data_IF_628823168816
#
_entry.id   IF_628823168816
#
_cell.length_a   1.000
_cell.length_b   1.000
_cell.length_c   1.000
_cell.angle_alpha   90.00
_cell.angle_beta   90.00
_cell.angle_gamma   90.00
#
_symmetry.space_group_name_H-M   'P 1'
#
loop_
_entity.id
_entity.type
_entity.pdbx_description
1 polymer ?
#
# COMPACT_ATOMS: atom_id res chain seq x y z
N UNK A 1 6.29 17.13 -20.02
CA UNK A 1 5.64 15.75 -19.76
C UNK A 1 5.16 15.88 -18.52
N UNK A 2 3.75 15.93 -18.16
CA UNK A 2 3.28 16.21 -17.25
C UNK A 2 3.73 15.09 -15.91
N UNK A 3 4.34 16.06 -14.91
CA UNK A 3 4.65 15.10 -13.82
C UNK A 3 3.25 14.59 -13.32
N UNK A 4 3.02 13.31 -13.51
CA UNK A 4 1.50 12.88 -12.22
C UNK A 4 2.45 13.02 -10.69
N UNK A 5 1.74 13.80 -10.62
CA UNK A 5 1.96 13.99 -8.59
C UNK A 5 1.49 12.09 -8.00
N UNK A 6 2.45 12.00 -7.87
CA UNK A 6 2.48 10.33 -7.41
C UNK A 6 1.78 10.57 -6.32
N UNK A 7 2.13 11.51 -5.57
CA UNK A 7 1.19 11.93 -4.02
C UNK A 7 -0.44 11.81 -4.40
N UNK A 8 -0.75 11.75 -5.32
CA UNK A 8 -2.12 11.81 -5.65
C UNK A 8 -3.18 10.38 -6.10
N UNK A 9 -2.22 9.14 -6.23
CA UNK A 9 -2.54 8.37 -6.43
C UNK A 9 -2.99 7.35 -5.65
N UNK A 10 -3.61 7.28 -4.91
CA UNK A 10 -4.39 6.68 -3.85
C UNK A 10 -4.11 5.26 -3.90
N UNK A 11 -3.86 4.77 -5.15
CA UNK A 11 -3.63 3.12 -4.97
C UNK A 11 -2.03 2.52 -4.79
N UNK A 12 -1.49 3.94 -4.55
CA UNK A 12 -0.10 3.77 -3.78
C UNK A 12 -0.03 4.72 -2.22
N UNK A 13 1.06 3.73 -1.56
CA UNK A 13 1.13 3.92 -0.18
C UNK A 13 1.88 5.43 -0.29
N UNK A 14 2.30 5.91 0.20
CA UNK A 14 2.76 7.58 0.58
C UNK A 14 3.75 7.06 0.89
N UNK A 15 4.89 7.42 -0.04
CA UNK A 15 6.15 7.70 0.65
C UNK A 15 7.20 8.19 1.61
N UNK A 16 6.41 9.32 2.22
CA UNK A 16 6.37 9.82 3.43
C UNK A 16 6.29 9.29 4.81
N UNK A 17 5.26 8.31 4.32
CA UNK A 17 5.35 7.07 5.72
C UNK A 17 5.70 6.07 5.72
N UNK A 18 7.27 6.06 4.79
CA UNK A 18 7.58 4.71 4.46
C UNK A 18 9.12 5.08 5.01
N UNK A 19 9.98 4.03 5.58
CA UNK A 19 11.35 3.88 5.73
C UNK A 19 12.23 2.89 4.87
N UNK A 20 13.50 3.73 4.37
CA UNK A 20 14.03 2.85 3.25
C UNK A 20 15.51 2.44 3.94
N UNK A 21 15.76 1.18 3.56
CA UNK A 21 17.63 1.02 3.02
C UNK A 21 17.62 -0.10 2.04
N UNK A 22 19.17 0.10 2.04
CA UNK A 22 19.77 -0.72 0.97
C UNK A 22 21.14 -1.71 1.18
N UNK A 23 21.42 -2.70 0.47
CA UNK A 23 22.61 -3.50 0.64
C UNK A 23 23.73 -2.42 0.70
N UNK A 24 23.64 -1.94 -0.45
CA UNK A 24 24.61 -0.76 -0.29
C UNK A 24 24.01 0.39 -0.79
N UNK A 25 25.10 1.73 -0.57
CA UNK A 25 24.80 2.96 -1.86
C UNK A 25 25.77 3.58 -1.87
N UNK A 26 25.61 4.72 -3.03
CA UNK A 26 26.80 5.38 -3.59
C UNK A 26 26.68 6.41 -2.86
N UNK A 27 27.68 7.08 -2.05
CA UNK A 27 27.33 8.78 -1.74
C UNK A 27 28.94 9.13 -1.47
N UNK A 28 29.47 8.69 -2.37
CA UNK A 28 31.47 8.78 -2.39
C UNK A 28 31.60 9.67 -3.56
N UNK A 29 30.95 8.97 -4.68
CA UNK A 29 31.75 9.65 -5.98
C UNK A 29 30.33 10.25 -6.84
N UNK A 30 29.43 10.29 -6.32
CA UNK A 30 27.96 11.02 -6.56
C UNK A 30 27.16 10.97 -5.00
N UNK A 31 26.02 11.51 -4.92
CA UNK A 31 25.26 11.75 -3.76
C UNK A 31 23.93 10.98 -4.82
N UNK A 32 23.90 9.38 -3.84
CA UNK A 32 23.14 8.84 -4.86
C UNK A 32 22.51 8.03 -3.41
N UNK A 33 22.41 8.18 -2.10
CA UNK A 33 21.71 7.44 -1.66
C UNK A 33 20.46 7.28 -1.43
N UNK A 34 20.15 5.89 -0.28
CA UNK A 34 19.05 5.03 -0.35
C UNK A 34 17.75 6.16 -0.23
N UNK A 35 17.75 7.24 0.33
CA UNK A 35 16.61 8.28 0.55
C UNK A 35 15.84 8.68 -0.72
N UNK A 36 16.92 8.85 -1.62
CA UNK A 36 15.81 9.12 -3.22
C UNK A 36 15.44 8.03 -3.93
N UNK A 37 15.35 6.89 -3.54
CA UNK A 37 14.69 5.63 -3.62
C UNK A 37 12.86 6.43 -3.49
N UNK A 38 12.59 6.91 -2.47
CA UNK A 38 11.23 7.15 -2.35
C UNK A 38 11.25 8.69 -1.73
N UNK A 39 11.76 9.79 -2.18
CA UNK A 39 11.97 11.23 -2.34
C UNK A 39 11.08 11.99 -2.61
N UNK A 40 10.07 11.35 -3.87
CA UNK A 40 9.29 11.94 -4.56
C UNK A 40 9.73 12.58 -6.17
N UNK A 41 10.92 12.73 -6.17
CA UNK A 41 11.84 13.03 -7.25
C UNK A 41 12.36 12.36 -8.72
N UNK A 42 11.78 12.29 -9.42
CA UNK A 42 12.04 11.45 -10.38
C UNK A 42 13.67 11.86 -11.06
N UNK A 43 14.01 13.23 -10.94
CA UNK A 43 15.60 13.54 -11.37
C UNK A 43 16.68 12.84 -10.42
N UNK A 44 16.15 12.55 -8.67
CA UNK A 44 17.21 12.46 -8.08
C UNK A 44 16.97 9.99 -8.41
N UNK A 45 18.03 9.48 -7.68
CA UNK A 45 17.83 8.01 -7.92
C UNK A 45 18.70 7.68 -6.50
N UNK A 46 18.43 6.67 -6.27
CA UNK A 46 19.40 5.47 -5.33
C UNK A 46 20.05 4.63 -6.61
N UNK A 47 21.53 4.85 -5.79
CA UNK A 47 22.68 4.09 -7.15
C UNK A 47 23.37 3.27 -5.40
N UNK A 48 23.38 1.61 -5.89
CA UNK A 48 24.44 0.77 -5.44
C UNK A 48 26.05 1.07 -5.53
N UNK A 49 26.70 1.07 -4.19
CA UNK A 49 27.86 1.38 -4.38
C UNK A 49 28.85 1.14 -5.56
N UNK A 50 29.11 2.04 -6.18
CA UNK A 50 30.59 1.80 -7.19
C UNK A 50 31.94 2.61 -7.09
N UNK A 51 31.80 3.44 -6.59
CA UNK A 51 33.08 4.16 -6.06
C UNK A 51 33.88 3.30 -5.20
N UNK A 52 35.24 3.36 -4.94
CA UNK A 52 35.89 2.75 -4.61
C UNK A 52 35.95 1.01 -4.07
N UNK A 53 35.68 0.52 -3.63
CA UNK A 53 35.25 -0.36 -3.75
C UNK A 53 33.49 -0.91 -3.98
N UNK A 54 33.53 -1.17 -5.18
CA UNK A 54 32.04 -1.73 -6.00
C UNK A 54 31.68 -2.50 -4.46
N UNK A 55 30.55 -2.73 -4.63
CA UNK A 55 29.14 -3.70 -3.86
C UNK A 55 29.31 -4.51 -5.67
N UNK A 56 28.82 -6.08 -5.39
CA UNK A 56 28.47 -6.78 -6.58
C UNK A 56 27.04 -7.31 -5.94
N UNK A 57 26.60 -7.56 -6.98
CA UNK A 57 25.45 -8.38 -7.16
C UNK A 57 24.89 -9.88 -6.13
N UNK A 58 23.92 -9.90 -5.73
CA UNK A 58 22.51 -9.25 -5.92
C UNK A 58 22.60 -8.17 -5.08
N UNK A 59 21.75 -7.00 -5.30
CA UNK A 59 21.75 -5.39 -4.48
C UNK A 59 20.51 -5.60 -4.22
N UNK A 60 19.92 -5.54 -3.15
CA UNK A 60 18.63 -5.29 -2.26
C UNK A 60 18.28 -3.99 -1.96
N UNK A 61 16.99 -3.58 -1.89
CA UNK A 61 16.01 -1.99 -1.19
C UNK A 61 15.29 -3.01 -0.65
N UNK A 62 14.49 -2.18 0.33
CA UNK A 62 13.77 -3.29 1.89
C UNK A 62 13.09 -1.61 1.97
N UNK A 63 11.74 -1.82 1.77
CA UNK A 63 10.87 -0.75 2.21
C UNK A 63 10.06 -0.96 3.78
N UNK A 64 10.21 -0.56 5.21
CA UNK A 64 9.20 -0.22 5.63
C UNK A 64 8.38 0.58 5.37
N UNK A 65 7.05 -0.24 4.94
CA UNK A 65 5.80 0.66 4.60
C UNK A 65 4.91 1.67 5.56
N UNK A 66 5.42 1.35 7.15
CA UNK A 66 4.92 2.30 7.99
C UNK A 66 3.70 1.37 8.59
N UNK A 67 2.98 1.27 8.30
CA UNK A 67 1.75 0.27 8.56
C UNK A 67 1.65 -1.20 7.75
N UNK A 68 0.98 -1.83 8.52
CA UNK A 68 0.13 -3.07 7.32
C UNK A 68 -0.97 -2.63 6.39
N UNK A 69 -1.00 -3.24 5.03
CA UNK A 69 -1.53 -3.11 3.74
C UNK A 69 -1.69 -4.21 3.51
N UNK A 70 -2.74 -4.56 1.89
CA UNK A 70 -3.24 -5.78 1.16
C UNK A 70 -2.50 -5.09 0.04
N UNK A 71 -1.22 -5.62 -0.37
CA UNK A 71 -0.52 -5.00 -1.45
C UNK A 71 -0.67 -6.19 -2.59
N UNK A 72 -0.08 -5.64 -3.93
CA UNK A 72 0.00 -6.60 -4.73
C UNK A 72 0.51 -6.01 -6.45
N UNK A 73 1.00 -4.82 -5.99
CA UNK A 73 2.18 -4.09 -6.88
C UNK A 73 3.55 -3.54 -6.03
N UNK A 74 4.18 -3.69 -6.82
CA UNK A 74 5.47 -2.58 -6.51
C UNK A 74 5.89 -2.29 -8.16
N UNK A 75 6.18 -0.78 -8.47
CA UNK A 75 6.48 0.02 -9.65
C UNK A 75 8.46 0.59 -8.92
N UNK A 76 8.85 0.29 -10.23
CA UNK A 76 10.47 1.28 -10.17
C UNK A 76 10.20 2.18 -11.29
N UNK A 77 10.43 3.28 -11.00
CA UNK A 77 10.93 4.26 -12.14
C UNK A 77 12.50 4.09 -11.94
N UNK A 78 13.07 3.96 -13.10
CA UNK A 78 13.95 3.92 -13.79
C UNK A 78 14.97 5.27 -13.43
N UNK A 79 16.04 5.33 -13.15
CA UNK A 79 17.11 6.55 -13.39
C UNK A 79 16.63 7.40 -14.25
N UNK A 80 16.54 9.07 -14.27
CA UNK A 80 16.59 9.64 -15.73
C UNK A 80 18.02 9.61 -16.23
N UNK A 81 18.09 9.74 -17.53
CA UNK A 81 19.11 10.62 -18.63
C UNK A 81 20.33 9.38 -19.01
N UNK A 82 20.81 8.70 -18.00
CA UNK A 82 21.80 7.28 -18.45
C UNK A 82 20.80 6.27 -17.69
N UNK A 83 22.11 4.69 -18.36
CA UNK A 83 21.12 3.49 -17.81
C UNK A 83 21.76 2.41 -17.32
N UNK A 84 23.26 3.11 -16.45
CA UNK A 84 24.01 2.19 -15.69
C UNK A 84 22.92 1.84 -14.35
N UNK A 85 23.16 0.55 -14.02
CA UNK A 85 21.96 0.03 -13.09
C UNK A 85 20.45 -0.36 -13.29
N UNK A 86 20.15 -0.08 -14.36
CA UNK A 86 18.74 -0.23 -15.28
C UNK A 86 18.77 -1.95 -14.33
N UNK A 87 17.60 -2.16 -13.24
CA UNK A 87 17.71 -3.21 -13.20
C UNK A 87 16.66 -4.12 -14.60
N UNK A 88 17.15 -5.33 -14.84
CA UNK A 88 16.75 -6.60 -15.37
C UNK A 88 16.26 -7.47 -15.24
N UNK A 89 16.48 -8.03 -14.26
CA UNK A 89 16.30 -9.11 -13.48
C UNK A 89 15.78 -8.98 -11.90
N UNK A 90 14.63 -9.67 -11.34
CA UNK A 90 14.04 -8.77 -10.21
C UNK A 90 13.42 -10.03 -9.41
N UNK A 91 13.92 -10.49 -7.92
CA UNK A 91 12.84 -11.08 -7.03
C UNK A 91 11.76 -9.93 -6.10
N UNK A 92 10.48 -10.46 -5.67
CA UNK A 92 9.93 -9.60 -4.59
C UNK A 92 9.67 -10.03 -3.44
N UNK A 93 9.74 -9.95 -2.36
CA UNK A 93 9.68 -10.71 -1.08
C UNK A 93 8.38 -9.65 -0.42
N UNK A 94 7.80 -10.27 0.69
CA UNK A 94 6.87 -9.46 1.68
C UNK A 94 7.25 -10.03 3.01
N UNK A 95 7.22 -9.21 3.94
CA UNK A 95 7.24 -9.21 5.26
C UNK A 95 6.02 -8.69 6.67
N UNK A 96 5.43 -9.45 7.44
CA UNK A 96 4.78 -8.76 8.16
C UNK A 96 5.61 -8.38 9.89
N UNK A 97 7.09 -8.82 9.73
CA UNK A 97 7.88 -8.81 10.42
C UNK A 97 9.60 -8.07 10.47
N UNK A 98 9.78 -7.75 9.44
CA UNK A 98 10.96 -7.37 8.82
C UNK A 98 12.38 -8.75 8.99
N UNK A 99 11.87 -9.78 9.37
CA UNK A 99 12.79 -10.71 9.51
C UNK A 99 12.84 -11.94 8.28
N UNK A 100 11.39 -12.42 8.03
CA UNK A 100 10.94 -13.76 8.20
C UNK A 100 10.38 -13.31 6.25
N UNK A 101 10.76 -13.25 5.06
CA UNK A 101 10.46 -12.90 4.30
C UNK A 101 9.92 -14.12 3.44
N UNK A 102 8.89 -14.00 2.33
CA UNK A 102 7.91 -14.68 1.46
C UNK A 102 8.63 -14.06 0.40
N UNK A 103 8.84 -14.83 -0.90
CA UNK A 103 8.91 -14.32 -2.19
C UNK A 103 7.19 -14.29 -2.66
N UNK A 104 7.04 -13.30 -3.39
CA UNK A 104 5.92 -12.78 -4.09
C UNK A 104 5.77 -12.74 -5.87
N UNK A 105 6.92 -12.49 -5.78
CA UNK A 105 7.43 -12.27 -7.50
C UNK A 105 8.73 -12.31 -7.75
N UNK A 106 9.05 -12.80 -9.01
CA UNK A 106 10.57 -12.70 -10.02
C UNK A 106 9.92 -12.82 -11.22
N UNK A 107 10.78 -11.84 -12.13
CA UNK A 107 10.75 -12.05 -13.47
C UNK A 107 11.90 -11.23 -13.54
N UNK A 108 12.06 -10.45 -15.47
CA UNK A 108 12.83 -10.14 -16.20
C UNK A 108 11.79 -8.99 -16.40
N UNK A 109 12.92 -7.50 -16.46
CA UNK A 109 12.45 -6.29 -16.79
C UNK A 109 13.35 -6.02 -18.01
N UNK A 110 12.68 -5.33 -19.76
CA UNK A 110 13.68 -4.85 -20.40
C UNK A 110 14.27 -3.86 -20.10
N UNK A 111 15.44 -3.97 -20.39
CA UNK A 111 16.78 -2.84 -20.06
C UNK A 111 16.55 -1.25 -20.54
N UNK A 112 15.28 -0.78 -20.03
CA UNK A 112 15.01 0.91 -20.63
C UNK A 112 14.50 1.42 -19.58
N UNK A 113 14.17 2.85 -19.85
CA UNK A 113 13.82 3.57 -19.04
C UNK A 113 11.98 3.67 -18.55
N UNK A 114 11.27 2.46 -19.15
CA UNK A 114 10.04 2.93 -19.09
C UNK A 114 9.82 2.46 -17.35
N UNK A 115 8.84 2.53 -17.11
CA UNK A 115 8.03 2.32 -15.35
C UNK A 115 8.03 0.51 -15.59
N UNK A 116 8.63 0.44 -14.32
CA UNK A 116 8.88 -1.20 -14.18
C UNK A 116 7.50 -1.69 -13.56
N UNK A 117 7.09 -2.60 -13.83
CA UNK A 117 6.41 -3.05 -12.64
C UNK A 117 6.54 -4.45 -12.75
N UNK A 118 6.06 -4.99 -11.27
CA UNK A 118 5.76 -6.48 -10.96
C UNK A 118 4.87 -6.01 -10.42
N UNK A 119 3.87 -7.50 -10.55
CA UNK A 119 2.63 -7.54 -9.89
C UNK A 119 2.88 -8.61 -9.47
N UNK A 120 2.09 -9.26 -8.73
CA UNK A 120 1.63 -10.73 -8.04
C UNK A 120 0.58 -10.48 -6.71
N UNK A 121 0.09 -11.70 -6.67
CA UNK A 121 -1.04 -11.91 -5.94
C UNK A 121 -1.10 -11.23 -4.40
N UNK A 122 -1.96 -10.75 -4.10
CA UNK A 122 -2.56 -9.85 -3.31
C UNK A 122 -2.19 -10.58 -1.86
N UNK A 123 -1.51 -9.87 -0.60
CA UNK A 123 -0.69 -10.59 0.53
C UNK A 123 -0.78 -8.96 1.39
N UNK A 124 -0.52 -9.48 2.41
CA UNK A 124 -1.01 -8.37 3.73
C UNK A 124 0.84 -8.20 3.91
N UNK A 125 0.90 -7.32 4.07
CA UNK A 125 2.56 -7.19 4.38
C UNK A 125 2.72 -5.61 4.66
N UNK A 126 3.70 -5.68 5.89
CA UNK A 126 4.45 -4.33 6.19
C UNK A 126 6.07 -4.19 5.63
N UNK A 127 6.33 -5.09 5.38
CA UNK A 127 7.60 -4.92 4.42
C UNK A 127 7.79 -5.28 3.10
N UNK A 128 8.43 -4.74 1.88
CA UNK A 128 8.64 -4.60 1.03
C UNK A 128 10.32 -4.85 0.46
N UNK A 129 10.44 -5.89 -0.07
CA UNK A 129 11.68 -5.97 -0.16
C UNK A 129 12.40 -6.42 -1.43
N UNK A 130 13.12 -5.92 -2.21
CA UNK A 130 13.43 -5.82 -3.97
C UNK A 130 14.56 -6.52 -4.14
N UNK A 131 14.90 -7.17 -4.66
CA UNK A 131 16.27 -7.72 -4.95
C UNK A 131 16.56 -7.45 -6.09
N UNK A 132 17.75 -6.75 -6.92
CA UNK A 132 18.05 -7.12 -8.12
C UNK A 132 19.12 -7.90 -8.01
N UNK A 133 18.61 -8.92 -8.81
CA UNK A 133 19.55 -10.38 -9.18
C UNK A 133 20.28 -9.72 -10.79
N UNK A 134 19.94 -9.16 -11.73
CA UNK A 134 20.73 -8.43 -12.82
C UNK A 134 20.52 -6.96 -12.77
N UNK A 135 21.34 -5.78 -13.57
CA UNK A 135 21.32 -4.71 -13.63
C UNK A 135 22.73 -4.10 -14.31
N UNK A 136 22.68 -3.52 -15.66
CA UNK A 136 23.23 -2.72 -16.53
C UNK A 136 24.45 -2.89 -15.52
N UNK A 137 25.54 -3.50 -16.12
CA UNK A 137 27.22 -3.24 -15.91
C UNK A 137 27.23 -3.78 -13.97
N UNK A 138 26.05 -4.62 -13.98
CA UNK A 138 26.48 -5.40 -12.49
C UNK A 138 26.06 -4.40 -11.31
N UNK A 139 25.42 -3.33 -11.42
CA UNK A 139 24.69 -2.24 -10.54
C UNK A 139 23.20 -1.93 -10.56
N UNK A 140 22.29 -1.56 -9.51
CA UNK A 140 20.93 -1.20 -9.35
C UNK A 140 20.89 0.17 -9.19
N UNK A 141 20.12 0.96 -9.53
CA UNK A 141 19.27 2.12 -9.83
C UNK A 141 17.95 2.37 -9.30
N UNK A 142 17.39 3.09 -8.56
CA UNK A 142 16.22 3.45 -8.55
C UNK A 142 16.04 4.83 -8.45
N UNK A 143 14.91 5.85 -9.48
CA UNK A 143 14.49 7.04 -9.03
C UNK A 143 13.37 6.94 -8.22
N UNK A 144 12.12 6.20 -8.34
CA UNK A 144 11.27 5.77 -7.30
C UNK A 144 10.92 4.24 -7.07
N UNK A 145 10.67 3.74 -6.07
CA UNK A 145 10.06 2.46 -5.52
C UNK A 145 8.80 2.97 -4.70
N UNK A 146 7.82 2.46 -5.84
CA UNK A 146 6.20 2.33 -5.23
C UNK A 146 5.85 1.45 -4.83
N UNK A 147 5.04 1.14 -3.72
CA UNK A 147 4.04 0.18 -3.42
C UNK A 147 2.30 0.24 -3.66
N UNK A 148 1.89 -0.64 -4.53
CA UNK A 148 0.71 -0.67 -4.47
C UNK A 148 -0.55 -1.38 -3.77
N UNK A 149 -1.52 -0.65 -3.32
CA UNK A 149 -2.71 -1.21 -2.13
C UNK A 149 -3.69 -2.15 -3.42
N UNK A 150 -4.24 -3.05 -3.01
CA UNK A 150 -5.19 -3.79 -3.30
C UNK A 150 -6.66 -3.06 -2.89
N UNK A 151 -7.06 -2.11 -3.39
CA UNK A 151 -8.23 -1.38 -2.78
C UNK A 151 -9.35 -1.86 -2.85
N UNK A 152 -9.20 -3.35 -3.61
CA UNK A 152 -10.62 -3.95 -3.98
C UNK A 152 -10.74 -4.84 -2.70
N UNK A 153 -9.77 -5.53 -2.33
CA UNK A 153 -9.69 -6.41 -1.23
C UNK A 153 -9.57 -5.72 -0.16
N UNK A 154 -9.46 -3.85 0.48
CA UNK A 154 -9.60 -3.20 1.22
C UNK A 154 -11.04 -3.22 1.44
N UNK A 155 -12.09 -3.08 0.07
CA UNK A 155 -13.54 -2.85 0.26
C UNK A 155 -14.25 -4.23 0.80
N UNK A 156 -13.71 -5.12 -0.02
CA UNK A 156 -13.87 -6.51 0.76
C UNK A 156 -14.29 -6.49 1.86
N UNK A 157 -12.77 -6.32 2.49
CA UNK A 157 -12.90 -6.35 3.94
C UNK A 157 -13.37 -5.82 4.93
N UNK A 158 -14.03 -3.75 4.42
CA UNK A 158 -14.96 -3.17 4.87
C UNK A 158 -15.98 -3.57 5.09
N UNK A 159 -16.42 -3.75 4.28
CA UNK A 159 -18.10 -4.99 3.77
C UNK A 159 -18.14 -5.93 4.70
N UNK A 160 -17.28 -6.81 4.94
CA UNK A 160 -17.43 -7.59 5.72
C UNK A 160 -17.48 -7.69 6.95
N UNK A 161 -16.48 -6.31 7.64
CA UNK A 161 -16.23 -5.93 8.90
C UNK A 161 -17.84 -5.12 9.13
N UNK A 162 -18.62 -4.14 8.18
CA UNK A 162 -19.49 -3.93 8.53
C UNK A 162 -21.14 -4.46 8.79
N UNK A 163 -20.93 -5.72 7.82
CA UNK A 163 -22.12 -7.37 8.05
C UNK A 163 -21.54 -7.65 9.50
N UNK A 164 -20.86 -7.83 9.97
CA UNK A 164 -20.53 -8.53 10.99
C UNK A 164 -20.85 -7.85 11.95
N UNK A 165 -20.68 -6.25 11.95
CA UNK A 165 -20.92 -5.58 12.91
C UNK A 165 -22.69 -5.64 13.08
N UNK A 166 -23.73 -6.17 12.14
CA UNK A 166 -24.68 -5.71 12.04
C UNK A 166 -25.04 -7.14 12.60
N UNK A 167 -24.90 -8.18 12.20
CA UNK A 167 -24.78 -9.52 12.91
C UNK A 167 -24.94 -9.66 14.49
N UNK A 168 -23.65 -8.94 14.77
CA UNK A 168 -23.44 -8.88 16.06
C UNK A 168 -24.07 -8.16 17.07
N UNK A 169 -25.07 -6.88 16.41
CA UNK A 169 -26.21 -6.20 17.16
C UNK A 169 -27.06 -6.59 17.62
N UNK A 170 -28.07 -6.28 18.70
CA UNK A 170 -28.75 -6.17 19.36
C UNK A 170 -29.65 -5.15 19.07
N UNK A 171 -31.12 -5.67 17.51
CA UNK A 171 -31.48 -4.44 17.14
C UNK A 171 -33.15 -4.14 17.89
N UNK A 172 -33.25 -3.24 18.64
CA UNK A 172 -34.36 -2.75 19.57
C UNK A 172 -34.49 -1.25 19.83
N UNK A 173 -35.64 -1.18 20.95
CA UNK A 173 -35.50 0.25 21.97
C UNK A 173 -35.17 0.07 23.04
N UNK A 174 -34.62 -1.04 23.81
CA UNK A 174 -33.97 -0.85 24.66
C UNK A 174 -33.08 -0.74 25.02
N UNK A 175 -32.33 -0.32 26.40
CA UNK A 175 -31.00 0.25 26.76
C UNK A 175 -29.70 -1.24 26.37
N UNK A 176 -28.54 -0.53 25.62
CA UNK A 176 -27.73 -1.68 24.65
C UNK A 176 -27.87 -1.87 23.81
N UNK A 177 -29.28 -1.46 23.01
CA UNK A 177 -29.49 -1.93 21.26
C UNK A 177 -29.63 -1.09 20.50
N UNK A 178 -29.11 -1.37 19.29
CA UNK A 178 -29.50 -0.38 18.09
C UNK A 178 -30.53 -0.44 17.68
N UNK A 179 -31.14 1.12 16.96
CA UNK A 179 -32.18 1.12 16.50
C UNK A 179 -32.42 0.99 15.00
N UNK A 180 -33.49 0.26 14.66
CA UNK A 180 -33.23 -0.43 13.28
C UNK A 180 -33.46 0.67 12.48
N UNK A 181 -33.86 2.32 12.40
CA UNK A 181 -33.16 3.21 11.36
C UNK A 181 -31.67 3.16 11.08
N UNK A 182 -30.89 2.74 12.42
CA UNK A 182 -29.54 2.40 12.22
C UNK A 182 -28.79 1.52 11.62
N UNK A 183 -29.72 0.83 11.90
CA UNK A 183 -29.42 -0.79 10.95
C UNK A 183 -29.97 -0.49 9.22
N UNK A 184 -30.78 -0.08 9.23
CA UNK A 184 -31.36 -0.01 7.74
C UNK A 184 -30.58 0.88 7.02
N UNK A 185 -30.33 1.87 7.82
CA UNK A 185 -29.14 3.04 7.13
C UNK A 185 -27.99 1.82 7.11
N UNK A 186 -27.08 1.23 8.01
CA UNK A 186 -25.96 0.54 7.79
C UNK A 186 -26.05 -0.60 6.30
N UNK A 187 -26.98 -1.05 6.47
CA UNK A 187 -27.51 -2.39 5.19
C UNK A 187 -27.90 -1.25 3.98
N UNK A 188 -28.22 -0.06 3.95
CA UNK A 188 -28.11 0.18 2.25
C UNK A 188 -27.09 0.93 1.97
N UNK A 189 -25.95 1.45 3.26
CA UNK A 189 -24.47 1.79 2.91
C UNK A 189 -23.39 0.18 2.33
N UNK A 190 -23.90 -0.98 3.45
CA UNK A 190 -23.29 -2.53 2.43
C UNK A 190 -23.60 -2.60 0.88
N UNK A 191 -25.07 -2.37 1.21
CA UNK A 191 -25.70 -2.93 -0.14
C UNK A 191 -25.11 -2.00 -1.53
N UNK A 192 -24.82 -0.65 -1.24
CA UNK A 192 -24.13 0.17 -2.36
C UNK A 192 -22.75 0.07 -1.92
N UNK A 193 -21.66 -0.30 -1.18
CA UNK A 193 -20.38 -1.01 -1.51
C UNK A 193 -20.43 -2.11 -2.41
N UNK A 194 -21.19 -2.79 -2.40
CA UNK A 194 -21.23 -4.40 -2.62
C UNK A 194 -21.46 -3.85 -4.19
N UNK A 195 -22.08 -2.82 -4.51
CA UNK A 195 -22.46 -2.87 -6.39
C UNK A 195 -20.92 -2.22 -6.67
N UNK A 196 -20.46 -1.32 -6.02
CA UNK A 196 -19.06 -0.34 -6.26
C UNK A 196 -17.87 -2.08 -6.45
N UNK A 197 -17.87 -2.84 -5.80
CA UNK A 197 -17.24 -3.51 -5.60
C UNK A 197 -17.29 -4.96 -7.04
N UNK A 198 -18.60 -4.92 -7.37
CA UNK A 198 -19.03 -5.48 -8.13
C UNK A 198 -19.08 -5.00 -9.17
N UNK A 199 -18.96 -3.83 -9.65
CA UNK A 199 -19.50 -2.93 -10.97
C UNK A 199 -18.15 -3.39 -12.13
N UNK A 200 -17.82 -3.64 -13.35
CA UNK A 200 -16.82 -3.72 -13.95
C UNK A 200 -16.56 -2.44 -13.67
N UNK A 201 -14.67 -2.16 -14.33
CA UNK A 201 -14.11 -1.10 -14.60
C UNK A 201 -14.38 0.08 -13.17
N UNK A 202 -14.89 -0.48 -11.77
CA UNK A 202 -14.45 0.65 -10.67
C UNK A 202 -12.71 1.10 -10.81
N UNK A 203 -13.03 2.04 -10.55
CA UNK A 203 -11.35 2.75 -10.59
C UNK A 203 -11.18 2.71 -9.48
N UNK A 204 -10.16 2.93 -9.09
CA UNK A 204 -9.46 2.90 -7.24
C UNK A 204 -9.64 3.79 -6.34
N UNK A 205 -9.85 4.79 -7.15
CA UNK A 205 -11.15 6.00 -6.87
C UNK A 205 -12.34 5.69 -5.96
N UNK A 206 -12.97 4.98 -6.96
CA UNK A 206 -14.41 4.62 -6.47
C UNK A 206 -14.78 4.21 -5.75
N UNK A 207 -13.05 2.68 -5.55
CA UNK A 207 -13.82 2.03 -4.17
C UNK A 207 -13.38 2.67 -3.61
N UNK A 208 -11.99 3.46 -3.40
CA UNK A 208 -11.94 4.06 -1.83
C UNK A 208 -12.94 4.89 -1.39
N UNK A 209 -13.87 5.63 -2.06
CA UNK A 209 -14.90 6.71 -2.35
C UNK A 209 -15.90 5.78 -1.33
N UNK A 210 -15.76 4.94 -1.48
CA UNK A 210 -16.97 3.68 -1.09
C UNK A 210 -16.26 3.15 0.00
N UNK A 211 -15.06 2.82 0.52
CA UNK A 211 -14.58 2.54 1.69
C UNK A 211 -14.95 3.66 2.86
N UNK A 212 -14.46 4.73 2.42
CA UNK A 212 -14.73 5.99 3.56
C UNK A 212 -16.05 6.19 3.67
N UNK A 213 -17.27 6.25 2.93
CA UNK A 213 -18.59 6.08 2.73
C UNK A 213 -19.21 4.87 3.69
N UNK A 214 -18.62 3.89 3.63
CA UNK A 214 -19.02 2.69 4.54
C UNK A 214 -18.27 2.71 5.94
N UNK A 215 -17.10 3.21 5.89
CA UNK A 215 -16.63 3.18 7.61
C UNK A 215 -17.50 4.43 8.16
N UNK A 216 -17.84 5.07 7.57
CA UNK A 216 -18.58 6.56 8.16
C UNK A 216 -20.04 5.83 8.92
N UNK A 217 -20.46 5.11 7.94
CA UNK A 217 -21.66 4.60 8.22
C UNK A 217 -21.86 3.81 9.53
N UNK A 218 -20.85 2.50 9.30
CA UNK A 218 -20.37 2.08 10.75
C UNK A 218 -20.24 2.68 11.89
N UNK A 219 -19.22 4.00 11.71
CA UNK A 219 -19.53 4.77 12.98
C UNK A 219 -20.43 5.32 13.59
N UNK A 220 -21.69 5.99 12.56
CA UNK A 220 -22.81 6.27 12.64
C UNK A 220 -23.59 5.34 13.64
N UNK A 221 -23.77 3.99 12.76
CA UNK A 221 -24.27 2.62 13.93
C UNK A 221 -23.82 2.17 14.92
N UNK A 222 -22.45 2.27 15.08
CA UNK A 222 -21.67 2.42 16.34
C UNK A 222 -22.52 3.21 17.69
N UNK A 223 -22.25 4.33 16.85
CA UNK A 223 -22.94 5.95 17.95
C UNK A 223 -24.34 5.94 18.39
N UNK A 224 -24.91 5.02 17.63
CA UNK A 224 -26.47 5.37 17.72
C UNK A 224 -27.19 4.09 19.07
N UNK A 225 -26.26 3.19 19.72
CA UNK A 225 -26.44 2.49 20.94
C UNK A 225 -27.51 3.51 21.53
N UNK A 226 -28.56 2.38 22.08
CA UNK A 226 -30.09 3.08 22.74
C UNK A 226 -28.83 3.74 24.30
N UNK A 227 -28.87 4.33 25.31
CA UNK A 227 -28.24 4.75 26.27
C UNK A 227 -29.31 5.02 27.34
N UNK A 228 -30.06 4.77 27.98
CA UNK A 228 -30.93 4.99 28.95
C UNK A 228 -30.61 5.64 30.60
N UNK A 229 -30.94 7.01 30.80
CA UNK A 229 -30.15 7.55 32.15
C UNK A 229 -30.82 6.57 33.12
N UNK A 230 -29.71 6.26 34.12
CA UNK A 230 -30.17 5.51 35.47
C UNK A 230 -30.63 6.78 36.11
N UNK A 231 -31.42 6.72 36.34
CA UNK A 231 -32.37 7.53 37.64
C UNK A 231 -32.24 6.74 38.93
N UNK A 232 -30.98 7.20 39.44
CA UNK A 232 -31.33 6.59 40.98
C UNK A 232 -31.94 7.61 42.25
N UNK A 233 -33.17 6.42 42.27
CA UNK A 233 -34.02 6.55 43.42
C UNK A 233 -33.72 7.33 44.91
N UNK A 234 -33.41 8.46 44.87
CA UNK A 234 -33.30 9.16 46.38
C UNK A 234 -34.44 8.07 47.14
N UNK A 235 -34.20 7.51 48.21
CA UNK A 235 -34.66 6.58 49.08
C UNK A 235 -34.98 7.65 50.19
#
# INVERSE_FOLDING_TARGET
EASIDQSDDISLIPQSGMKVTASSEETSGEWAPVSNAIDGDNETFWHSKWSGKPAVLPHSITLDLGDTYNINKVTVVPRQGQDNGVITKYEIYTSMDGENYTKVAEGDWVANKGLKVARFETTEAKYVKLIALEGKNGFATIGELNVGKDIKVDLSNAIKEASDTLENAEIGNENGQYPQSAKDALEEAIKLAQAVLEGEGAKDKQLNEAIVELNKSIDIFNNSIIEKPVYKKHL
#
